data_IF_643462356694
#
_entry.id   IF_643462356694
#
_cell.length_a   1.000
_cell.length_b   1.000
_cell.length_c   1.000
_cell.angle_alpha   90.00
_cell.angle_beta   90.00
_cell.angle_gamma   90.00
#
_symmetry.space_group_name_H-M   'P 1'
#
loop_
_entity.id
_entity.type
_entity.pdbx_description
1 polymer ?
#
# COMPACT_ATOMS: atom_id res chain seq x y z
N UNK A 1 -6.80 12.19 29.02
CA UNK A 1 -5.72 11.68 28.12
C UNK A 1 -6.63 11.17 27.59
N UNK A 2 -6.46 11.04 26.17
CA UNK A 2 -6.84 10.03 24.80
C UNK A 2 -7.95 10.15 24.18
N UNK A 3 -7.97 11.94 24.25
CA UNK A 3 -8.77 12.86 23.38
C UNK A 3 -8.22 12.63 21.97
N UNK A 4 -7.15 12.54 21.15
CA UNK A 4 -6.78 12.87 20.28
C UNK A 4 -5.24 11.73 19.89
N UNK A 5 -5.53 11.31 18.41
CA UNK A 5 -4.33 10.31 18.57
C UNK A 5 -2.90 10.29 18.73
N UNK A 6 -2.62 11.95 18.55
CA UNK A 6 -1.48 12.73 18.91
C UNK A 6 -0.33 12.11 20.60
N UNK A 7 -1.78 11.93 21.92
CA UNK A 7 -1.87 11.49 23.02
C UNK A 7 -0.93 10.30 23.11
N UNK A 8 -0.63 9.88 22.01
CA UNK A 8 0.23 8.90 22.17
C UNK A 8 2.11 8.76 22.63
N UNK A 9 2.33 10.33 21.62
CA UNK A 9 3.70 10.57 22.26
C UNK A 9 3.67 10.77 23.62
N UNK A 10 2.62 11.32 24.49
CA UNK A 10 2.65 11.63 25.73
C UNK A 10 2.41 10.12 26.78
N UNK A 11 2.07 9.43 26.05
CA UNK A 11 1.86 8.00 26.55
C UNK A 11 3.52 7.55 26.33
N UNK A 12 4.06 7.57 25.88
CA UNK A 12 5.30 7.29 25.24
C UNK A 12 6.27 8.13 26.30
N UNK A 13 6.25 9.48 26.41
CA UNK A 13 7.33 10.24 27.65
C UNK A 13 6.40 9.82 29.08
N UNK A 14 5.77 9.48 29.74
CA UNK A 14 4.94 9.00 30.72
C UNK A 14 5.88 7.97 31.07
N UNK A 15 5.74 6.66 30.20
CA UNK A 15 6.16 5.78 30.54
C UNK A 15 7.50 5.48 31.12
N UNK A 16 8.03 6.48 30.13
CA UNK A 16 9.83 6.90 30.37
C UNK A 16 10.02 7.27 31.73
N UNK A 17 9.40 7.94 32.47
CA UNK A 17 9.73 8.33 34.01
C UNK A 17 9.78 7.28 34.94
N UNK A 18 9.48 5.92 34.33
CA UNK A 18 9.46 4.74 34.96
C UNK A 18 10.64 3.95 34.49
N UNK A 19 11.17 4.15 33.06
CA UNK A 19 12.39 3.84 32.67
C UNK A 19 11.94 3.01 31.87
N UNK A 20 10.22 2.75 30.88
CA UNK A 20 10.18 2.46 30.15
C UNK A 20 10.14 2.62 28.86
N UNK A 21 10.93 2.24 27.60
CA UNK A 21 10.87 2.92 26.35
C UNK A 21 9.99 1.57 25.27
N UNK A 22 9.69 2.48 24.43
CA UNK A 22 9.02 1.42 22.94
C UNK A 22 10.00 0.53 22.97
N UNK A 23 9.48 -0.66 22.44
CA UNK A 23 10.08 -2.06 21.44
C UNK A 23 10.19 -1.92 20.27
N UNK A 24 10.05 -0.93 19.61
CA UNK A 24 10.18 -0.72 18.57
C UNK A 24 10.81 1.32 18.18
N UNK A 25 11.26 1.39 17.08
CA UNK A 25 10.97 2.48 17.13
C UNK A 25 10.40 3.23 16.67
N UNK A 26 9.90 4.70 16.67
CA UNK A 26 8.98 5.36 16.54
C UNK A 26 9.46 5.47 15.18
N UNK A 27 10.36 5.80 14.45
CA UNK A 27 11.04 5.97 13.40
C UNK A 27 10.36 4.61 12.11
N UNK A 28 9.50 4.80 11.50
CA UNK A 28 9.23 3.57 11.00
C UNK A 28 10.40 3.45 9.94
N UNK A 29 10.89 4.29 9.06
CA UNK A 29 11.88 4.11 8.22
C UNK A 29 12.91 2.66 8.76
N UNK A 30 13.33 2.79 10.13
CA UNK A 30 14.00 1.79 10.73
C UNK A 30 13.74 0.00 10.76
N UNK A 31 12.79 0.37 10.25
CA UNK A 31 11.94 -1.14 10.24
C UNK A 31 11.99 -2.24 9.38
N UNK A 32 12.20 -1.83 8.40
CA UNK A 32 13.22 -2.97 7.26
C UNK A 32 14.59 -3.66 7.41
N UNK A 33 15.65 -2.72 8.12
CA UNK A 33 16.99 -2.75 8.36
C UNK A 33 16.56 -3.55 9.71
N UNK A 34 15.74 -3.42 10.50
CA UNK A 34 15.59 -4.50 12.29
C UNK A 34 14.92 -5.60 11.35
N UNK A 35 13.98 -5.70 10.69
CA UNK A 35 13.45 -6.85 9.98
C UNK A 35 14.22 -7.71 9.60
N UNK A 36 15.14 -6.99 8.94
CA UNK A 36 16.28 -8.11 7.97
C UNK A 36 17.30 -8.52 8.87
N UNK A 37 17.31 -8.30 10.10
CA UNK A 37 18.36 -8.63 10.91
C UNK A 37 17.80 -9.68 11.63
N UNK A 38 16.44 -9.79 11.63
CA UNK A 38 15.76 -11.06 12.55
C UNK A 38 15.09 -11.97 11.79
N UNK A 39 14.85 -11.98 10.54
CA UNK A 39 14.29 -13.37 10.13
C UNK A 39 15.03 -13.60 8.68
N UNK A 40 15.84 -12.53 8.99
CA UNK A 40 16.97 -12.85 7.14
C UNK A 40 16.29 -12.47 5.79
N UNK A 41 17.14 -13.33 4.54
CA UNK A 41 17.07 -12.49 3.14
C UNK A 41 15.68 -12.97 2.74
N UNK A 42 15.55 -14.01 2.75
CA UNK A 42 14.46 -14.71 2.80
C UNK A 42 13.19 -13.99 2.53
N UNK A 43 12.62 -13.90 3.58
CA UNK A 43 11.04 -13.61 3.79
C UNK A 43 11.37 -12.24 3.61
N UNK A 44 11.80 -11.68 4.43
CA UNK A 44 12.07 -9.92 4.18
C UNK A 44 12.80 -9.36 2.37
N UNK A 45 13.36 -10.13 1.89
CA UNK A 45 13.55 -9.90 0.60
C UNK A 45 12.05 -10.48 -0.57
N UNK A 46 11.13 -11.03 -0.06
CA UNK A 46 10.09 -11.19 -0.93
C UNK A 46 9.04 -9.99 -0.13
N UNK A 47 9.37 -9.87 0.96
CA UNK A 47 8.44 -8.38 0.87
C UNK A 47 8.88 -7.48 0.66
N UNK A 48 10.11 -6.91 0.94
CA UNK A 48 11.15 -5.68 0.76
C UNK A 48 11.14 -5.26 -1.01
N UNK A 49 11.31 -6.42 -1.54
CA UNK A 49 11.42 -6.49 -2.68
C UNK A 49 11.07 -5.82 -3.88
N UNK A 50 11.61 -5.35 -5.25
CA UNK A 50 11.12 -4.65 -5.94
C UNK A 50 11.19 -5.04 -7.40
N UNK A 51 10.51 -4.39 -8.46
CA UNK A 51 10.52 -4.97 -9.67
C UNK A 51 11.98 -4.08 -10.51
N UNK A 52 12.82 -4.91 -11.12
CA UNK A 52 14.06 -4.70 -11.83
C UNK A 52 15.06 -4.14 -10.62
N UNK A 53 15.60 -2.75 -11.01
CA UNK A 53 16.81 -2.45 -10.33
C UNK A 53 16.45 -1.76 -8.55
N UNK A 54 14.92 -1.77 -9.07
CA UNK A 54 14.13 -0.99 -7.63
C UNK A 54 13.84 0.70 -7.90
N UNK A 55 14.16 1.02 -9.13
CA UNK A 55 13.81 2.72 -9.45
C UNK A 55 12.40 3.27 -9.18
N UNK A 56 11.17 2.48 -9.60
CA UNK A 56 10.21 2.87 -9.21
C UNK A 56 9.80 2.32 -7.45
N UNK A 57 10.13 1.83 -6.90
CA UNK A 57 10.48 2.62 -5.25
C UNK A 57 10.95 3.25 -4.87
N UNK A 58 12.26 3.57 -5.69
CA UNK A 58 12.55 4.92 -4.86
C UNK A 58 12.13 5.82 -5.54
N UNK A 59 11.58 5.99 -6.74
CA UNK A 59 10.94 7.31 -7.23
C UNK A 59 9.96 7.29 -6.60
N UNK A 60 9.04 6.35 -5.76
CA UNK A 60 7.92 6.44 -5.03
C UNK A 60 7.93 7.16 -3.64
N UNK A 61 9.16 7.28 -3.07
CA UNK A 61 9.68 7.88 -2.13
C UNK A 61 10.32 9.44 -2.23
N UNK A 62 11.13 9.48 -3.65
CA UNK A 62 11.77 10.76 -3.66
C UNK A 62 10.20 11.44 -4.30
N UNK A 63 9.19 11.00 -4.71
CA UNK A 63 8.17 11.72 -5.37
C UNK A 63 7.39 12.40 -3.96
N UNK A 64 7.14 11.55 -2.47
CA UNK A 64 6.79 12.01 -1.51
C UNK A 64 7.73 12.91 -0.94
N UNK A 65 9.18 13.26 -0.68
CA UNK A 65 10.09 13.73 -0.50
C UNK A 65 10.23 15.19 -0.97
N UNK A 66 9.75 15.03 -2.33
CA UNK A 66 10.57 16.34 -2.92
C UNK A 66 8.88 17.26 -2.75
N UNK A 67 7.82 17.16 -2.11
CA UNK A 67 6.59 17.41 -1.75
C UNK A 67 7.18 18.15 -0.20
N UNK A 68 7.11 19.57 -0.01
CA UNK A 68 6.90 20.29 1.54
C UNK A 68 5.61 20.39 1.54
N UNK A 69 5.29 20.40 2.81
CA UNK A 69 4.01 21.15 3.77
C UNK A 69 4.74 22.29 4.27
N UNK A 70 3.43 23.37 3.86
CA UNK A 70 3.52 24.59 3.98
C UNK A 70 2.90 25.05 5.52
N UNK A 71 3.47 25.19 6.66
CA UNK A 71 2.46 25.27 8.06
C UNK A 71 1.96 26.54 7.79
N UNK A 72 0.64 26.84 8.52
CA UNK A 72 0.64 28.09 8.52
C UNK A 72 0.15 28.16 10.28
N UNK A 73 0.32 29.11 10.51
CA UNK A 73 0.22 29.77 11.80
C UNK A 73 -0.86 30.56 12.40
N UNK A 74 -0.97 30.28 14.08
CA UNK A 74 -2.09 30.51 14.44
C UNK A 74 -3.93 30.42 14.20
N UNK A 75 -3.56 29.28 13.73
CA UNK A 75 -5.19 28.58 13.12
C UNK A 75 -5.41 27.62 14.22
N UNK A 76 -6.98 27.83 14.80
CA UNK A 76 -7.36 26.87 16.21
C UNK A 76 -7.49 25.86 15.30
N UNK A 77 -6.56 24.44 16.41
CA UNK A 77 -6.56 23.11 16.19
C UNK A 77 -6.77 22.29 17.46
N UNK A 78 -7.45 23.29 18.43
CA UNK A 78 -7.78 22.68 19.70
C UNK A 78 -8.65 21.45 19.75
N UNK A 79 -9.61 21.44 18.81
CA UNK A 79 -10.42 20.51 18.56
C UNK A 79 -9.53 19.33 16.86
N UNK A 80 -9.70 18.52 16.90
CA UNK A 80 -9.06 18.05 15.89
C UNK A 80 -10.02 17.10 15.87
N UNK A 81 -10.14 16.43 14.42
CA UNK A 81 -11.12 15.21 13.95
C UNK A 81 -10.26 14.31 12.29
N UNK A 82 -10.04 13.03 12.78
CA UNK A 82 -9.01 12.89 11.98
C UNK A 82 -10.34 11.46 11.03
N UNK A 83 -11.29 11.62 11.24
CA UNK A 83 -12.95 10.92 10.86
C UNK A 83 -12.43 11.15 9.53
N UNK A 84 -13.10 9.85 8.35
CA UNK A 84 -13.44 10.32 7.17
C UNK A 84 -14.70 9.42 6.61
N UNK A 85 -15.09 9.76 5.52
CA UNK A 85 -16.15 8.63 4.67
C UNK A 85 -15.54 8.50 3.58
N UNK A 86 -15.07 6.77 3.78
CA UNK A 86 -14.49 6.06 2.48
C UNK A 86 -15.46 5.17 1.78
N UNK A 87 -16.15 5.09 0.92
CA UNK A 87 -16.87 4.06 0.57
C UNK A 87 -18.12 3.99 0.89
N UNK A 88 -19.01 5.33 1.85
CA UNK A 88 -20.08 5.01 2.42
C UNK A 88 -19.84 4.83 3.96
N UNK A 89 -18.77 4.23 4.07
CA UNK A 89 -18.40 4.28 5.51
C UNK A 89 -17.35 5.23 6.45
N UNK A 90 -18.05 5.63 7.70
CA UNK A 90 -17.14 6.72 8.43
C UNK A 90 -16.23 5.63 9.18
N UNK A 91 -14.79 6.26 9.21
CA UNK A 91 -13.80 5.76 9.58
C UNK A 91 -12.66 6.69 10.09
N UNK A 92 -12.24 6.17 11.53
CA UNK A 92 -12.17 7.49 12.30
C UNK A 92 -10.08 8.04 11.76
N UNK A 93 -9.92 7.64 10.97
CA UNK A 93 -8.90 8.11 10.33
C UNK A 93 -8.87 7.76 8.96
N UNK A 94 -7.78 8.44 7.96
CA UNK A 94 -7.76 8.11 6.43
C UNK A 94 -6.95 6.97 6.38
N UNK A 95 -6.74 5.86 6.87
CA UNK A 95 -5.84 5.56 7.06
C UNK A 95 -6.32 3.58 6.91
N UNK A 96 -5.65 2.65 5.79
CA UNK A 96 -6.07 1.44 6.16
C UNK A 96 -4.53 0.38 5.85
N UNK A 97 -4.80 -1.25 6.30
CA UNK A 97 -3.73 -1.69 5.95
C UNK A 97 -4.30 -2.31 5.04
N UNK A 98 -2.87 -1.96 3.63
CA UNK A 98 -2.96 -2.75 2.58
C UNK A 98 -3.14 -4.26 2.22
N UNK A 99 -3.15 -4.33 1.52
CA UNK A 99 -3.50 -5.90 0.91
C UNK A 99 -2.18 -6.56 0.83
N UNK A 100 -2.11 -6.83 1.50
CA UNK A 100 -0.68 -8.08 1.61
C UNK A 100 -0.27 -9.57 1.79
N UNK A 101 0.37 -10.41 1.00
CA UNK A 101 -0.13 -11.62 0.95
C UNK A 101 0.96 -12.74 1.77
N UNK A 102 0.86 -13.60 2.18
CA UNK A 102 1.78 -14.42 2.85
C UNK A 102 2.06 -14.42 3.96
N UNK A 103 2.02 -13.82 4.55
CA UNK A 103 2.28 -12.99 6.05
C UNK A 103 2.73 -14.09 7.07
N UNK A 104 2.40 -15.18 6.67
CA UNK A 104 3.24 -16.64 7.64
C UNK A 104 4.42 -16.51 7.29
N UNK A 105 5.52 -16.10 6.51
CA UNK A 105 6.52 -15.76 6.76
C UNK A 105 7.01 -15.23 6.85
N UNK A 106 6.57 -13.82 7.43
CA UNK A 106 6.69 -13.21 8.41
C UNK A 106 6.79 -13.89 10.05
N UNK A 107 5.88 -13.88 10.16
CA UNK A 107 5.07 -14.67 11.93
C UNK A 107 3.90 -15.19 11.81
N UNK A 108 4.28 -16.59 12.73
CA UNK A 108 2.99 -17.72 12.84
C UNK A 108 1.81 -17.31 12.66
N UNK A 109 1.26 -15.97 13.60
CA UNK A 109 -0.15 -15.66 13.69
C UNK A 109 -0.28 -14.38 12.37
N UNK A 110 0.15 -14.85 11.58
CA UNK A 110 0.23 -14.20 10.16
C UNK A 110 -0.77 -12.70 9.94
N UNK A 111 -2.09 -12.97 9.06
CA UNK A 111 -3.18 -12.35 8.63
C UNK A 111 -3.84 -11.89 9.70
N UNK A 112 -4.17 -12.75 11.00
CA UNK A 112 -5.26 -12.75 11.61
C UNK A 112 -4.17 -12.33 12.89
N UNK A 113 -2.68 -11.92 13.37
CA UNK A 113 -2.62 -10.65 14.11
C UNK A 113 -2.56 -9.74 13.42
N UNK A 114 -2.41 -9.60 12.26
CA UNK A 114 -2.64 -7.79 11.66
C UNK A 114 -3.75 -7.49 11.43
N UNK A 115 -5.02 -8.44 11.05
CA UNK A 115 -6.18 -8.16 11.79
C UNK A 115 -6.80 -7.78 13.01
N UNK A 116 -6.39 -8.52 13.85
CA UNK A 116 -6.34 -8.24 15.81
C UNK A 116 -6.22 -6.92 15.62
N UNK A 117 -4.64 -6.38 15.34
CA UNK A 117 -4.09 -5.15 15.14
C UNK A 117 -4.67 -3.96 14.66
N UNK A 118 -5.14 -4.05 13.47
CA UNK A 118 -6.33 -2.84 12.89
C UNK A 118 -8.04 -2.87 13.37
N UNK A 119 -8.05 -4.14 13.79
CA UNK A 119 -9.46 -3.82 14.76
C UNK A 119 -9.17 -3.42 16.25
N UNK A 120 -8.49 -3.49 16.94
CA UNK A 120 -8.05 -2.85 17.84
C UNK A 120 -7.80 -1.53 17.80
N UNK A 121 -7.19 -0.53 16.45
CA UNK A 121 -6.87 0.41 16.56
C UNK A 121 -7.92 1.19 15.40
N UNK A 122 -9.36 0.58 15.33
CA UNK A 122 -10.03 0.86 14.34
C UNK A 122 -9.99 1.69 12.97
N UNK A 123 -8.81 0.68 12.63
CA UNK A 123 -8.46 1.00 11.03
C UNK A 123 -8.63 -0.25 9.86
N UNK A 124 -9.38 -0.32 8.65
CA UNK A 124 -9.97 -1.05 8.51
C UNK A 124 -8.78 -2.13 8.01
N UNK A 125 -8.99 -3.19 7.62
CA UNK A 125 -7.88 -4.64 7.11
C UNK A 125 -8.52 -5.03 5.84
N UNK A 126 -7.43 -4.87 4.75
CA UNK A 126 -7.61 -5.40 3.27
C UNK A 126 -6.99 -6.64 3.33
N UNK A 127 -7.89 -8.06 3.54
CA UNK A 127 -7.29 -9.30 3.45
C UNK A 127 -7.00 -9.64 2.27
N UNK A 128 -5.70 -9.84 1.97
CA UNK A 128 -5.28 -10.57 -0.23
C UNK A 128 -6.19 -12.06 -0.02
N UNK A 129 -6.41 -11.69 -1.40
CA UNK A 129 -6.86 -13.25 -1.58
C UNK A 129 -5.65 -14.21 -1.20
N UNK A 130 -4.59 -13.79 -1.75
CA UNK A 130 -3.24 -14.96 -1.21
C UNK A 130 -2.68 -14.81 0.29
N UNK A 131 -3.71 -15.41 1.15
CA UNK A 131 -3.30 -14.64 2.59
C UNK A 131 -3.05 -16.58 2.57
N UNK A 132 -2.22 -16.58 4.16
CA UNK A 132 -2.18 -17.69 4.61
C UNK A 132 -2.81 -18.31 5.53
N UNK A 133 -3.76 -17.34 5.99
CA UNK A 133 -5.10 -17.68 6.93
C UNK A 133 -6.37 -17.50 6.23
N UNK A 134 -7.36 -18.35 6.12
CA UNK A 134 -8.32 -18.59 5.29
C UNK A 134 -9.22 -17.24 5.57
N UNK A 135 -10.10 -16.62 4.64
CA UNK A 135 -10.93 -15.49 4.89
C UNK A 135 -11.81 -15.29 6.35
N UNK A 136 -12.36 -16.58 6.36
CA UNK A 136 -13.46 -16.81 7.67
C UNK A 136 -12.96 -16.69 9.22
N UNK A 137 -11.32 -16.98 9.09
CA UNK A 137 -10.72 -17.16 10.58
C UNK A 137 -10.23 -15.72 10.59
N UNK A 138 -9.80 -14.81 9.29
CA UNK A 138 -9.45 -13.48 9.58
C UNK A 138 -10.48 -12.63 9.56
N UNK A 139 -11.66 -13.28 9.40
CA UNK A 139 -13.35 -12.06 9.64
C UNK A 139 -13.44 -12.45 11.54
N UNK A 140 -13.38 -13.50 12.05
CA UNK A 140 -13.38 -13.98 13.06
C UNK A 140 -12.75 -13.29 13.83
N UNK A 141 -11.06 -13.02 14.03
CA UNK A 141 -10.24 -12.81 14.51
C UNK A 141 -10.45 -10.74 14.35
N UNK A 142 -10.94 -10.43 14.14
CA UNK A 142 -11.43 -9.13 13.61
C UNK A 142 -12.68 -8.33 14.10
N UNK A 143 -13.81 -9.67 14.60
CA UNK A 143 -15.49 -9.13 15.04
C UNK A 143 -16.07 -8.66 14.06
N UNK A 144 -16.50 -7.56 14.61
CA UNK A 144 -17.59 -6.73 14.03
C UNK A 144 -16.41 -5.22 13.09
N UNK A 145 -14.78 -5.06 13.39
CA UNK A 145 -14.54 -4.01 12.36
C UNK A 145 -14.49 -4.13 10.90
N UNK A 146 -13.94 -3.37 10.29
CA UNK A 146 -14.36 -2.75 9.34
C UNK A 146 -13.05 -3.80 8.55
N UNK A 147 -13.49 -4.57 7.32
CA UNK A 147 -12.86 -5.33 6.63
C UNK A 147 -13.11 -5.44 4.76
N UNK A 148 -11.86 -5.22 4.15
CA UNK A 148 -12.00 -5.39 2.66
C UNK A 148 -11.75 -6.50 2.51
N UNK A 149 -11.99 -7.14 0.83
CA UNK A 149 -11.57 -8.33 0.24
C UNK A 149 -10.32 -7.87 -0.52
N UNK A 150 -9.30 -8.41 -0.27
CA UNK A 150 -8.58 -8.10 -2.11
C UNK A 150 -8.71 -9.14 -3.23
N UNK A 151 -8.82 -8.94 -3.94
CA UNK A 151 -9.28 -10.44 -5.08
C UNK A 151 -8.01 -9.67 -6.14
N UNK A 152 -6.70 -10.78 -6.20
CA UNK A 152 -6.51 -11.59 -7.79
C UNK A 152 -7.20 -12.35 -8.49
N UNK A 153 -7.47 -11.10 -9.31
CA UNK A 153 -9.08 -11.90 -10.44
C UNK A 153 -8.24 -13.80 -10.84
N UNK A 154 -8.89 -15.05 -10.47
CA UNK A 154 -8.54 -16.00 -10.60
C UNK A 154 -9.08 -16.37 -12.26
N UNK A 155 -8.49 -17.28 -12.93
CA UNK A 155 -8.89 -17.70 -14.44
C UNK A 155 -10.00 -18.09 -13.99
N UNK A 156 -10.53 -19.08 -13.34
CA UNK A 156 -11.82 -19.76 -13.03
C UNK A 156 -12.90 -19.18 -12.40
N UNK A 157 -13.59 -18.77 -13.25
CA UNK A 157 -15.09 -18.15 -12.99
C UNK A 157 -15.81 -18.82 -11.98
N UNK A 158 -15.72 -19.56 -11.71
CA UNK A 158 -16.47 -20.32 -10.60
C UNK A 158 -15.47 -20.67 -9.08
N UNK A 159 -14.03 -20.54 -9.43
CA UNK A 159 -13.80 -20.57 -7.88
C UNK A 159 -13.45 -18.71 -7.58
N UNK A 160 -13.69 -17.78 -8.58
CA UNK A 160 -13.65 -16.13 -8.31
C UNK A 160 -15.50 -15.66 -8.16
N UNK A 161 -16.14 -16.55 -8.04
CA UNK A 161 -17.93 -16.29 -7.76
C UNK A 161 -17.77 -17.05 -6.54
N UNK A 162 -16.73 -18.20 -5.90
CA UNK A 162 -16.83 -18.68 -4.65
C UNK A 162 -16.18 -18.10 -3.75
N UNK A 163 -14.90 -17.25 -3.82
CA UNK A 163 -14.21 -16.11 -3.36
C UNK A 163 -15.13 -15.01 -2.54
N UNK A 164 -15.98 -14.34 -3.83
CA UNK A 164 -17.01 -13.18 -3.56
C UNK A 164 -17.56 -13.71 -2.50
N UNK A 165 -18.83 -15.34 -2.95
CA UNK A 165 -19.64 -15.42 -2.07
C UNK A 165 -19.09 -15.42 -0.75
N UNK A 166 -18.01 -16.41 -0.18
CA UNK A 166 -17.46 -16.48 1.25
C UNK A 166 -17.24 -15.09 1.68
N UNK A 167 -16.28 -14.59 0.77
CA UNK A 167 -16.46 -12.65 1.18
C UNK A 167 -17.46 -12.30 2.06
N UNK A 168 -18.52 -12.13 1.01
CA UNK A 168 -19.55 -11.36 1.66
C UNK A 168 -20.59 -12.80 2.97
N UNK A 169 -20.25 -13.60 2.97
CA UNK A 169 -20.76 -14.34 4.52
C UNK A 169 -20.19 -14.20 5.13
N UNK A 170 -18.68 -13.60 5.35
CA UNK A 170 -17.50 -13.25 6.24
C UNK A 170 -17.37 -11.88 6.61
N UNK A 171 -18.84 -11.32 6.54
CA UNK A 171 -18.69 -9.64 6.08
C UNK A 171 -17.84 -8.61 5.76
N UNK A 172 -17.26 -9.34 4.56
CA UNK A 172 -16.26 -8.46 4.08
C UNK A 172 -17.08 -6.99 3.64
N UNK A 173 -17.11 -5.89 3.53
CA UNK A 173 -17.85 -4.98 3.30
C UNK A 173 -17.48 -3.91 1.94
N UNK A 174 -16.21 -4.28 1.29
CA UNK A 174 -15.78 -3.94 0.16
C UNK A 174 -14.77 -4.65 -0.68
N UNK A 175 -15.02 -4.73 -2.40
CA UNK A 175 -14.24 -5.43 -2.95
C UNK A 175 -13.16 -4.90 -3.18
N UNK A 176 -11.48 -5.52 -3.32
CA UNK A 176 -9.96 -4.46 -3.89
C UNK A 176 -9.89 -5.55 -4.84
N UNK A 177 -10.12 -5.15 -6.21
CA UNK A 177 -9.58 -5.45 -7.05
C UNK A 177 -7.88 -5.16 -7.49
N UNK A 178 -7.13 -6.26 -7.56
CA UNK A 178 -5.74 -5.89 -7.63
C UNK A 178 -5.25 -5.94 -9.69
N UNK A 179 -5.43 -5.02 -10.59
CA UNK A 179 -4.85 -4.91 -11.77
C UNK A 179 -3.51 -5.33 -12.12
N UNK A 180 -2.37 -4.38 -11.30
CA UNK A 180 -1.05 -4.11 -12.00
C UNK A 180 -0.29 -5.96 -11.86
N UNK A 181 -1.06 -6.90 -11.10
CA UNK A 181 -0.12 -7.93 -11.46
C UNK A 181 -0.95 -8.98 -12.29
N UNK A 182 -1.25 -8.99 -13.38
CA UNK A 182 -1.22 -10.12 -14.45
C UNK A 182 -0.50 -11.39 -14.73
N UNK A 183 0.75 -10.69 -14.58
CA UNK A 183 1.51 -11.34 -14.32
C UNK A 183 2.57 -11.57 -13.12
N UNK A 184 3.93 -12.48 -13.04
CA UNK A 184 4.55 -12.20 -12.43
C UNK A 184 6.12 -11.67 -12.33
N UNK A 185 6.28 -10.57 -11.81
CA UNK A 185 7.68 -9.18 -12.57
C UNK A 185 8.67 -10.03 -12.04
N UNK A 186 9.69 -9.65 -12.81
CA UNK A 186 10.88 -9.88 -12.60
C UNK A 186 11.68 -8.73 -11.27
N UNK A 187 11.35 -9.54 -10.11
CA UNK A 187 12.12 -9.40 -8.72
C UNK A 187 13.10 -9.79 -8.21
N UNK A 188 14.86 -9.22 -8.94
CA UNK A 188 15.77 -9.85 -8.82
C UNK A 188 15.91 -9.95 -6.78
N UNK A 189 15.21 -9.53 -6.04
CA UNK A 189 15.54 -10.29 -4.52
C UNK A 189 15.06 -11.57 -4.23
N UNK A 190 14.11 -11.80 -5.15
CA UNK A 190 13.19 -13.36 -4.97
C UNK A 190 13.98 -13.94 -5.84
N UNK A 191 14.36 -13.27 -7.26
CA UNK A 191 14.79 -14.86 -7.97
C UNK A 191 16.34 -15.24 -7.57
N UNK A 192 17.17 -13.99 -7.43
CA UNK A 192 18.36 -14.08 -6.29
C UNK A 192 18.29 -15.29 -5.63
N UNK A 193 17.22 -15.23 -4.60
CA UNK A 193 16.91 -16.50 -3.40
C UNK A 193 16.36 -17.53 -4.17
N UNK A 194 15.89 -17.66 -5.35
CA UNK A 194 14.86 -18.63 -6.28
C UNK A 194 13.81 -18.47 -4.88
N UNK A 195 13.17 -18.00 -4.30
CA UNK A 195 12.51 -18.02 -3.15
C UNK A 195 11.45 -17.49 -3.25
N UNK A 196 10.27 -18.26 -4.00
CA UNK A 196 8.42 -17.64 -4.03
C UNK A 196 8.04 -18.39 -2.87
N UNK A 197 7.24 -17.97 -2.07
CA UNK A 197 6.41 -18.48 -1.35
C UNK A 197 4.95 -19.69 -1.51
N UNK A 198 4.44 -18.76 -2.60
CA UNK A 198 3.60 -20.03 -2.90
C UNK A 198 3.90 -21.18 -3.42
N UNK A 199 5.17 -21.64 -4.15
CA UNK A 199 5.57 -22.91 -4.24
C UNK A 199 5.76 -23.84 -3.25
N UNK A 200 5.76 -23.08 -2.23
CA UNK A 200 5.66 -23.97 -0.72
C UNK A 200 4.63 -23.93 -0.19
N UNK A 201 3.01 -23.59 -0.83
CA UNK A 201 1.84 -23.98 -0.22
C UNK A 201 1.55 -22.58 0.70
N UNK A 202 2.31 -21.40 0.39
CA UNK A 202 2.03 -20.70 1.71
C UNK A 202 1.28 -19.13 0.90
N UNK A 203 0.27 -18.54 1.46
CA UNK A 203 -0.35 -17.54 0.45
C UNK A 203 -1.48 -18.79 -0.08
N UNK A 204 -1.66 -19.63 -0.21
CA UNK A 204 -3.05 -20.68 -0.04
C UNK A 204 -4.30 -20.34 0.35
N UNK A 205 -3.94 -20.42 1.93
CA UNK A 205 -5.42 -20.80 2.56
C UNK A 205 -6.92 -20.73 1.96
N UNK A 206 -6.88 -19.33 1.09
CA UNK A 206 -8.17 -19.04 0.84
C UNK A 206 -8.84 -20.16 -0.49
N UNK A 207 -7.81 -20.59 -1.46
CA UNK A 207 -7.64 -21.69 -2.26
C UNK A 207 -8.21 -23.13 -1.87
N UNK A 208 -7.10 -23.58 -0.80
CA UNK A 208 -7.07 -24.71 -0.36
C UNK A 208 -8.35 -24.88 0.47
N UNK A 209 -9.33 -23.50 1.37
CA UNK A 209 -10.15 -24.11 1.60
C UNK A 209 -11.71 -23.87 1.01
N UNK A 210 -11.15 -23.61 -0.61
CA UNK A 210 -12.34 -23.20 -1.05
C UNK A 210 -12.83 -24.47 -1.74
N UNK A 211 -14.34 -24.75 -2.01
CA UNK A 211 -14.79 -25.85 -2.06
C UNK A 211 -14.64 -25.87 -3.75
N UNK A 212 -14.68 -25.06 -4.78
CA UNK A 212 -14.97 -24.65 -6.30
C UNK A 212 -13.23 -25.23 -6.76
N UNK A 213 -12.54 -24.23 -5.74
CA UNK A 213 -10.70 -24.77 -6.31
C UNK A 213 -10.76 -26.33 -5.94
N UNK A 214 -11.29 -27.03 -4.59
CA UNK A 214 -11.04 -28.28 -4.55
C UNK A 214 -11.80 -29.22 -5.53
N UNK A 215 -12.88 -28.79 -5.37
CA UNK A 215 -13.70 -29.66 -6.69
C UNK A 215 -12.58 -29.71 -8.02
N UNK A 216 -11.92 -29.15 -8.37
CA UNK A 216 -10.84 -28.93 -9.47
C UNK A 216 -9.53 -29.87 -9.10
N UNK A 217 -9.61 -30.71 -8.00
CA UNK A 217 -8.28 -31.02 -7.94
C UNK A 217 -8.76 -33.10 -8.11
N UNK A 218 -7.66 -33.30 -8.79
CA UNK A 218 -7.75 -34.75 -8.90
C UNK A 218 -7.55 -35.66 -7.41
N UNK A 219 -6.76 -34.97 -6.51
CA UNK A 219 -6.98 -35.69 -5.17
C UNK A 219 -7.06 -34.30 -4.27
N UNK A 220 -7.53 -34.80 -2.97
CA UNK A 220 -7.45 -33.98 -1.86
C UNK A 220 -6.25 -33.05 -1.81
N UNK A 221 -5.91 -31.99 -1.10
CA UNK A 221 -4.98 -30.94 -0.86
C UNK A 221 -4.12 -31.80 0.04
N UNK A 222 -4.12 -32.60 0.96
CA UNK A 222 -3.30 -33.29 2.26
C UNK A 222 -2.70 -34.68 1.39
N UNK A 223 -3.35 -35.29 0.33
CA UNK A 223 -2.73 -36.52 -0.25
C UNK A 223 -1.59 -36.14 -1.14
N UNK A 224 -1.88 -34.87 -2.03
CA UNK A 224 -1.13 -34.53 -2.93
C UNK A 224 -0.94 -33.08 -3.32
N UNK A 225 -0.18 -32.64 -2.00
CA UNK A 225 -0.01 -31.23 -1.63
C UNK A 225 0.50 -30.20 -3.18
N UNK A 226 1.52 -30.63 -3.38
CA UNK A 226 2.24 -30.11 -4.85
C UNK A 226 1.43 -29.98 -6.27
N UNK A 227 0.57 -30.81 -6.31
CA UNK A 227 -0.59 -31.26 -7.52
C UNK A 227 -1.71 -29.84 -7.63
N UNK A 228 -1.94 -29.58 -5.63
CA UNK A 228 -2.76 -28.51 -5.66
C UNK A 228 -2.01 -27.01 -5.80
N UNK A 229 -0.96 -27.21 -5.05
CA UNK A 229 0.36 -25.55 -5.91
C UNK A 229 0.32 -25.57 -6.97
N UNK A 230 0.08 -26.42 -8.26
CA UNK A 230 0.73 -26.45 -9.35
C UNK A 230 -0.71 -25.77 -9.87
N UNK A 231 -1.93 -26.78 -9.51
CA UNK A 231 -3.63 -25.71 -9.77
C UNK A 231 -3.37 -24.74 -9.28
N UNK A 232 -3.35 -24.23 -8.37
CA UNK A 232 -3.10 -22.65 -8.10
C UNK A 232 -2.26 -21.59 -8.72
N UNK A 233 -1.07 -22.15 -9.17
CA UNK A 233 -0.43 -21.18 -9.96
C UNK A 233 -0.92 -21.11 -11.53
N UNK A 234 -1.38 -22.17 -11.84
CA UNK A 234 -2.28 -22.10 -13.33
C UNK A 234 -2.90 -21.36 -12.96
N UNK A 235 -4.07 -20.63 -12.22
CA UNK A 235 -5.35 -20.47 -12.36
C UNK A 235 -4.86 -18.49 -11.01
N UNK A 236 -3.69 -18.64 -10.84
CA UNK A 236 -4.01 -17.45 -9.86
C UNK A 236 -4.05 -15.91 -10.43
N UNK A 237 -3.89 -15.74 -11.73
CA UNK A 237 -3.87 -14.18 -12.74
C UNK A 237 -4.43 -14.92 -14.31
N UNK A 238 -5.16 -13.62 -14.69
CA UNK A 238 -5.51 -13.78 -15.98
C UNK A 238 -5.18 -12.34 -16.68
N UNK A 239 -3.91 -12.95 -17.33
CA UNK A 239 -3.69 -11.80 -18.35
C UNK A 239 -4.74 -11.27 -19.13
N UNK A 240 -5.71 -11.82 -19.56
CA UNK A 240 -6.33 -12.12 -20.89
C UNK A 240 -7.74 -11.04 -20.06
N UNK A 241 -7.63 -11.04 -19.10
CA UNK A 241 -8.69 -10.03 -18.62
C UNK A 241 -9.01 -8.39 -18.95
N UNK A 242 -10.17 -7.78 -19.51
CA UNK A 242 -9.75 -6.99 -19.76
C UNK A 242 -11.51 -5.81 -19.28
N UNK A 243 -11.31 -4.30 -19.57
CA UNK A 243 -12.71 -4.03 -18.75
C UNK A 243 -13.99 -4.24 -19.12
N UNK A 244 -14.35 -5.06 -20.38
CA UNK A 244 -15.97 -5.87 -20.46
C UNK A 244 -16.15 -6.61 -19.28
N UNK A 245 -14.64 -7.49 -18.72
CA UNK A 245 -14.81 -8.72 -18.10
C UNK A 245 -15.68 -8.46 -16.47
N UNK A 246 -14.92 -6.96 -16.21
CA UNK A 246 -15.51 -6.22 -15.08
C UNK A 246 -17.11 -6.31 -14.50
N UNK A 247 -17.87 -6.26 -15.32
CA UNK A 247 -19.19 -6.54 -15.54
C UNK A 247 -19.71 -8.25 -14.73
N UNK A 248 -19.06 -8.86 -14.82
CA UNK A 248 -18.94 -10.50 -13.96
C UNK A 248 -18.33 -9.95 -12.47
N UNK A 249 -17.82 -9.13 -12.26
CA UNK A 249 -17.64 -8.36 -10.90
C UNK A 249 -18.76 -7.71 -10.19
N UNK A 250 -19.30 -6.98 -11.17
CA UNK A 250 -20.55 -6.29 -10.48
C UNK A 250 -21.35 -7.11 -9.89
N UNK A 251 -21.46 -8.27 -11.39
CA UNK A 251 -23.32 -9.30 -11.50
C UNK A 251 -23.08 -10.06 -9.97
N UNK A 252 -21.67 -9.97 -9.45
CA UNK A 252 -21.39 -11.19 -8.27
C UNK A 252 -21.04 -10.54 -6.85
N UNK A 253 -21.20 -9.59 -6.73
CA UNK A 253 -20.65 -8.07 -5.67
C UNK A 253 -21.87 -7.05 -5.32
N UNK A 254 -22.12 -6.98 -4.84
CA UNK A 254 -23.20 -5.69 -4.07
C UNK A 254 -22.55 -4.84 -3.68
N UNK A 255 -21.43 -5.15 -2.92
CA UNK A 255 -21.07 -3.74 -2.10
C UNK A 255 -19.88 -2.81 -3.45
N UNK A 256 -19.50 -2.12 -2.21
CA UNK A 256 -18.31 -1.42 -3.11
C UNK A 256 -17.25 -2.24 -3.95
N UNK A 257 -16.92 -1.69 -5.40
CA UNK A 257 -15.53 -2.29 -5.84
C UNK A 257 -14.68 -1.22 -6.01
N UNK A 258 -13.31 -1.32 -5.71
CA UNK A 258 -12.34 -0.79 -6.01
C UNK A 258 -11.28 -0.97 -6.95
N UNK A 259 -10.93 -0.27 -7.90
CA UNK A 259 -9.37 -1.25 -8.42
C UNK A 259 -8.32 -0.55 -8.43
N UNK A 260 -7.58 -1.24 -8.16
CA UNK A 260 -6.22 -0.80 -7.46
C UNK A 260 -4.99 -1.44 -8.75
N UNK A 261 -4.37 -0.53 -8.14
CA UNK A 261 -3.24 -0.54 -9.63
C UNK A 261 -3.46 0.80 -11.03
N UNK A 262 -4.40 1.74 -10.40
CA UNK A 262 -4.46 2.64 -11.38
C UNK A 262 -3.41 3.89 -11.47
N UNK A 263 -2.63 4.46 -12.45
CA UNK A 263 -1.80 5.09 -12.64
C UNK A 263 -2.15 6.11 -13.78
N UNK A 264 -3.20 5.62 -14.74
CA UNK A 264 -3.42 6.43 -15.65
C UNK A 264 -4.94 7.44 -15.73
N UNK A 265 -5.17 8.50 -15.98
CA UNK A 265 -6.37 9.60 -15.90
C UNK A 265 -7.38 8.46 -16.51
N UNK A 266 -7.00 8.17 -17.60
CA UNK A 266 -7.98 7.60 -18.62
C UNK A 266 -8.35 6.02 -17.91
N UNK A 267 -7.70 5.44 -17.51
CA UNK A 267 -8.22 4.33 -16.79
C UNK A 267 -8.96 4.11 -15.82
N UNK A 268 -8.30 5.30 -15.27
CA UNK A 268 -9.71 5.64 -14.15
C UNK A 268 -11.34 6.29 -13.98
N UNK A 269 -10.90 6.87 -15.61
CA UNK A 269 -12.42 6.92 -16.41
C UNK A 269 -13.06 5.98 -16.76
N UNK A 270 -12.28 5.00 -17.19
CA UNK A 270 -13.02 3.82 -17.90
C UNK A 270 -13.22 2.98 -16.28
N UNK A 271 -12.53 2.82 -15.34
CA UNK A 271 -13.21 2.69 -13.90
C UNK A 271 -14.64 3.14 -13.73
N UNK A 272 -14.96 4.78 -13.71
CA UNK A 272 -16.15 5.28 -13.48
C UNK A 272 -17.12 5.16 -14.37
N UNK A 273 -16.58 5.02 -15.20
CA UNK A 273 -17.75 4.07 -16.40
C UNK A 273 -18.07 2.59 -16.49
N UNK A 274 -17.08 2.06 -16.20
CA UNK A 274 -18.06 0.29 -15.36
C UNK A 274 -18.60 0.21 -14.42
N UNK A 275 -18.46 1.49 -13.47
CA UNK A 275 -19.42 1.37 -13.07
C UNK A 275 -19.17 0.62 -11.03
N UNK A 276 -17.39 1.20 -11.17
CA UNK A 276 -16.95 1.09 -9.92
C UNK A 276 -17.20 2.36 -8.91
N UNK A 277 -16.91 1.87 -7.87
CA UNK A 277 -16.55 2.69 -6.31
C UNK A 277 -15.40 3.60 -6.14
N UNK A 278 -14.21 3.04 -6.54
CA UNK A 278 -13.10 3.23 -6.42
C UNK A 278 -12.10 3.09 -6.93
N UNK A 279 -11.14 3.84 -6.65
CA UNK A 279 -9.61 3.40 -7.17
C UNK A 279 -8.38 3.49 -6.55
N UNK A 280 -7.43 2.53 -6.69
CA UNK A 280 -6.45 2.81 -5.68
C UNK A 280 -5.16 2.97 -6.31
N UNK A 281 -4.83 4.59 -6.63
CA UNK A 281 -3.38 5.01 -7.12
C UNK A 281 -2.29 4.59 -6.23
N UNK A 282 -1.43 3.33 -7.45
CA UNK A 282 -0.80 2.42 -6.50
C UNK A 282 0.10 1.93 -8.05
N UNK A 283 1.43 1.71 -7.62
CA UNK A 283 2.63 0.69 -8.50
C UNK A 283 2.70 -0.54 -7.64
N UNK A 284 1.99 -0.56 -7.24
CA UNK A 284 2.18 -1.99 -5.76
C UNK A 284 3.67 -1.88 -5.20
N UNK A 285 3.50 -0.76 -4.79
CA UNK A 285 4.89 -0.56 -4.04
C UNK A 285 6.35 -0.72 -4.77
N UNK A 286 6.38 -0.44 -6.37
CA UNK A 286 7.25 -0.80 -7.07
C UNK A 286 7.43 -1.79 -7.16
N UNK A 287 6.73 -3.10 -7.58
CA UNK A 287 6.75 -4.58 -7.44
C UNK A 287 6.46 -5.13 -8.75
N UNK A 288 5.82 -4.30 -9.27
CA UNK A 288 5.41 -4.88 -10.53
C UNK A 288 6.24 -4.32 -12.42
N UNK A 289 5.98 -2.97 -11.76
CA UNK A 289 6.68 -2.24 -13.40
C UNK A 289 7.96 -1.89 -13.31
N UNK A 290 8.90 -2.24 -13.76
CA UNK A 290 10.56 -1.51 -13.15
C UNK A 290 10.01 -0.20 -14.13
N UNK A 291 10.76 1.39 -13.94
CA UNK A 291 10.43 2.38 -14.08
C UNK A 291 9.36 2.89 -14.88
N UNK A 292 8.49 2.59 -13.83
CA UNK A 292 7.06 2.77 -13.79
C UNK A 292 7.15 4.55 -13.17
N UNK A 293 6.21 4.91 -13.36
CA UNK A 293 5.53 6.67 -13.03
C UNK A 293 5.72 6.23 -11.44
N UNK A 294 5.94 7.20 -10.47
CA UNK A 294 5.72 7.63 -8.62
C UNK A 294 3.93 7.66 -8.88
N UNK A 295 3.73 6.54 -7.69
CA UNK A 295 2.14 6.94 -7.54
C UNK A 295 1.86 8.74 -6.71
N UNK A 296 2.36 9.07 -6.16
CA UNK A 296 2.30 10.24 -6.26
C UNK A 296 2.44 11.38 -6.88
N UNK A 297 3.38 11.04 -8.04
CA UNK A 297 3.30 11.78 -9.58
C UNK A 297 2.22 11.65 -10.54
N UNK A 298 1.34 10.49 -10.62
CA UNK A 298 -0.18 9.97 -10.40
C UNK A 298 -1.25 10.73 -9.87
N UNK A 299 -1.41 10.49 -8.93
CA UNK A 299 -2.44 10.85 -7.59
C UNK A 299 -2.93 12.17 -8.50
N UNK A 300 -2.68 13.42 -8.73
CA UNK A 300 -3.27 14.10 -8.70
C UNK A 300 -3.84 14.01 -9.80
N UNK A 301 -3.18 13.60 -10.87
CA UNK A 301 -4.30 13.68 -12.32
C UNK A 301 -5.34 13.00 -11.97
N UNK A 302 -5.24 11.86 -11.38
CA UNK A 302 -6.17 10.92 -11.21
C UNK A 302 -7.38 11.14 -10.37
N UNK A 303 -6.75 11.87 -9.11
CA UNK A 303 -7.90 12.57 -8.58
C UNK A 303 -8.91 13.95 -9.30
N UNK A 304 -7.92 14.58 -10.27
CA UNK A 304 -8.68 15.52 -11.02
C UNK A 304 -9.89 15.10 -11.95
N UNK A 305 -9.19 13.54 -12.73
CA UNK A 305 -10.01 12.94 -13.14
C UNK A 305 -11.29 12.53 -13.09
N UNK A 306 -11.31 12.19 -11.74
CA UNK A 306 -12.71 11.11 -11.27
C UNK A 306 -12.91 11.46 -9.57
N UNK A 307 -12.43 12.16 -9.24
CA UNK A 307 -12.76 12.47 -7.71
C UNK A 307 -14.34 12.75 -7.27
N UNK A 308 -14.61 13.44 -8.24
CA UNK A 308 -15.97 13.85 -8.24
C UNK A 308 -16.88 12.36 -8.63
N UNK A 309 -16.70 11.29 -9.27
CA UNK A 309 -17.21 10.12 -9.61
C UNK A 309 -16.84 8.96 -8.68
N UNK A 310 -15.49 9.12 -8.16
CA UNK A 310 -14.76 7.68 -7.46
C UNK A 310 -14.15 8.07 -5.97
N UNK A 311 -14.22 7.06 -5.13
CA UNK A 311 -13.37 7.24 -4.37
C UNK A 311 -11.99 7.05 -4.37
N UNK A 312 -10.77 8.21 -4.42
CA UNK A 312 -9.80 7.79 -4.43
C UNK A 312 -8.27 7.76 -3.61
N UNK A 313 -8.38 6.60 -3.28
CA UNK A 313 -7.30 6.00 -2.53
C UNK A 313 -5.99 5.88 -2.87
N UNK A 314 -5.18 5.80 -2.20
CA UNK A 314 -3.67 6.17 -2.37
C UNK A 314 -2.52 5.00 -1.81
N UNK A 315 -1.32 4.46 -2.16
CA UNK A 315 -0.58 3.95 -1.81
C UNK A 315 0.55 3.64 -2.42
N UNK A 316 1.60 3.37 -1.96
CA UNK A 316 2.92 3.27 -2.41
C UNK A 316 3.90 4.39 -2.54
N UNK A 317 4.61 3.68 -1.00
CA UNK A 317 5.93 4.74 -0.67
C UNK A 317 5.70 5.40 0.96
N UNK A 318 4.35 5.27 1.31
CA UNK A 318 4.18 5.67 2.52
C UNK A 318 4.86 5.58 3.38
N UNK A 319 5.76 5.74 4.25
CA UNK A 319 6.35 5.65 5.77
C UNK A 319 5.91 6.41 6.84
N UNK A 320 5.19 7.45 6.83
CA UNK A 320 5.33 8.19 7.77
C UNK A 320 3.82 8.94 7.75
N UNK A 321 3.64 10.05 9.03
CA UNK A 321 2.16 10.39 8.92
C UNK A 321 2.15 11.64 8.03
N UNK A 322 3.42 12.03 7.72
CA UNK A 322 3.44 13.55 6.89
C UNK A 322 3.09 13.10 5.03
N UNK A 323 3.81 11.67 5.03
CA UNK A 323 3.51 11.02 3.59
C UNK A 323 2.09 10.63 3.52
N UNK A 324 1.11 10.70 4.61
CA UNK A 324 -0.49 10.57 4.42
C UNK A 324 -0.53 12.19 4.27
N UNK A 325 -0.75 12.89 5.13
CA UNK A 325 -1.09 14.37 4.65
C UNK A 325 -0.25 14.83 3.67
N UNK A 326 0.44 14.85 2.62
CA UNK A 326 0.95 14.75 1.32
C UNK A 326 0.20 14.13 0.70
N UNK A 327 -0.53 12.84 0.08
CA UNK A 327 -1.34 11.98 -0.22
C UNK A 327 -2.89 12.70 -0.01
N UNK A 328 -3.16 13.27 1.10
CA UNK A 328 -4.44 14.04 1.08
C UNK A 328 -4.33 14.92 0.48
N UNK A 329 -3.39 15.81 0.88
CA UNK A 329 -3.19 17.13 0.00
C UNK A 329 -3.40 16.88 -1.67
N UNK A 330 -2.91 15.92 -1.64
CA UNK A 330 -2.64 15.36 -3.85
C UNK A 330 -3.95 14.58 -4.14
N UNK A 331 -5.36 14.70 -3.30
CA UNK A 331 -6.43 14.17 -3.56
C UNK A 331 -6.96 12.91 -3.41
N UNK A 332 -6.19 12.55 -2.32
CA UNK A 332 -6.42 11.19 -1.99
C UNK A 332 -7.51 11.22 -0.93
N UNK A 333 -8.51 10.33 -0.68
CA UNK A 333 -9.14 10.36 0.46
C UNK A 333 -9.03 9.53 1.42
N UNK A 334 -8.12 8.68 1.76
CA UNK A 334 -7.58 7.53 2.27
C UNK A 334 -6.15 7.45 1.33
N UNK A 335 -5.47 6.87 2.38
CA UNK A 335 -4.00 5.84 1.95
C UNK A 335 -4.13 4.33 2.78
N UNK A 336 -3.13 3.60 2.04
CA UNK A 336 -3.41 2.07 2.18
C UNK A 336 -1.56 2.04 2.50
N UNK A 337 -1.08 1.26 3.81
CA UNK A 337 -0.04 0.94 4.40
C UNK A 337 0.10 -0.21 3.88
N UNK A 338 1.63 -0.63 3.44
CA UNK A 338 2.01 -1.91 3.24
C UNK A 338 3.18 -2.08 3.97
N UNK A 339 4.22 -2.45 3.65
CA UNK A 339 5.54 -2.80 4.03
C UNK A 339 5.46 -2.12 5.47
N UNK A 340 5.39 -1.47 6.10
CA UNK A 340 5.94 -0.81 7.72
C UNK A 340 4.90 -1.71 8.59
N UNK A 341 3.34 -2.15 8.14
CA UNK A 341 3.19 -2.99 9.12
C UNK A 341 3.75 -4.21 8.99
N UNK A 342 3.94 -4.75 7.92
CA UNK A 342 4.25 -6.26 7.79
C UNK A 342 5.62 -6.27 8.65
N UNK A 343 6.85 -5.17 8.34
CA UNK A 343 7.53 -5.32 9.80
C UNK A 343 7.41 -5.01 11.17
N UNK A 344 6.30 -4.07 11.21
CA UNK A 344 5.95 -4.63 12.53
C UNK A 344 5.23 -6.03 13.00
N UNK A 345 4.85 -6.49 11.75
CA UNK A 345 4.38 -7.27 12.38
C UNK A 345 5.68 -8.55 12.18
N UNK A 346 6.82 -8.83 11.25
CA UNK A 346 7.75 -9.10 12.13
C UNK A 346 8.15 -9.48 13.08
N UNK A 347 8.70 -7.97 13.81
CA UNK A 347 9.33 -7.63 15.08
C UNK A 347 8.76 -8.30 16.15
N UNK A 348 7.30 -7.80 16.25
CA UNK A 348 6.32 -7.89 17.33
C UNK A 348 5.12 -8.60 17.34
N UNK A 349 5.00 -9.08 16.49
CA UNK A 349 3.19 -10.00 15.79
C UNK A 349 2.71 -8.59 15.61
N UNK A 350 1.91 -9.22 16.61
CA UNK A 350 0.10 -8.16 16.41
C UNK A 350 0.70 -6.45 17.38
N UNK A 351 1.68 -7.02 18.55
CA UNK A 351 1.41 -5.48 19.45
C UNK A 351 2.31 -4.73 18.02
N UNK A 352 3.56 -5.43 17.30
CA UNK A 352 4.45 -4.58 16.43
C UNK A 352 3.67 -3.88 14.96
N UNK A 353 2.45 -4.51 15.11
CA UNK A 353 1.39 -3.71 14.00
C UNK A 353 0.96 -2.33 14.34
N UNK A 354 -0.03 -2.83 15.91
CA UNK A 354 -0.41 -1.68 16.69
C UNK A 354 0.66 -0.51 16.73
N UNK A 355 1.48 -0.45 17.35
CA UNK A 355 2.96 0.02 16.89
C UNK A 355 3.25 0.80 16.02
N UNK A 356 3.13 0.26 15.34
CA UNK A 356 3.30 1.19 13.22
C UNK A 356 1.56 2.04 13.35
N UNK A 357 0.57 1.19 13.68
CA UNK A 357 -0.25 1.73 13.10
C UNK A 357 -0.70 3.70 13.98
N UNK A 358 -0.08 3.49 15.54
CA UNK A 358 -0.46 4.48 16.45
C UNK A 358 0.71 5.17 15.78
N UNK A 359 1.95 5.03 15.83
CA UNK A 359 2.99 6.07 15.17
C UNK A 359 2.40 6.53 13.92
N UNK A 360 2.17 6.21 13.37
CA UNK A 360 1.44 6.60 11.93
C UNK A 360 0.30 7.98 11.83
N UNK A 361 -0.64 7.10 12.83
CA UNK A 361 -1.73 8.15 13.25
C UNK A 361 -1.39 9.63 14.07
N UNK A 362 -0.43 9.26 15.28
CA UNK A 362 -0.11 10.32 16.00
C UNK A 362 0.61 11.08 14.97
N UNK A 363 1.58 10.50 14.02
CA UNK A 363 2.57 11.66 13.59
C UNK A 363 1.56 12.41 12.34
N UNK A 364 0.43 11.71 11.51
CA UNK A 364 -0.53 12.24 11.21
C UNK A 364 -1.21 13.64 12.07
N UNK A 365 -1.76 13.61 13.01
CA UNK A 365 -2.44 14.03 14.20
C UNK A 365 -1.58 15.01 14.43
N UNK A 366 -0.85 15.18 14.62
CA UNK A 366 0.33 16.01 14.79
C UNK A 366 0.81 17.08 13.57
N UNK A 367 1.31 16.12 12.73
CA UNK A 367 1.60 17.35 11.09
C UNK A 367 0.60 17.69 11.10
N UNK A 368 -0.83 17.24 10.70
CA UNK A 368 -1.81 18.00 10.30
C UNK A 368 -1.89 19.06 11.33
N UNK A 369 -2.30 19.81 12.80
CA UNK A 369 -2.12 20.22 13.71
C UNK A 369 -1.23 21.30 13.29
N UNK A 370 0.03 21.00 13.33
CA UNK A 370 0.85 21.98 13.79
C UNK A 370 1.28 22.38 12.52
N UNK A 371 0.37 21.81 11.16
CA UNK A 371 0.42 23.00 9.55
C UNK A 371 -0.72 23.72 9.74
N UNK A 372 -1.66 23.46 10.71
CA UNK A 372 -2.56 24.75 10.62
C UNK A 372 -3.88 23.81 10.26
N UNK A 373 -4.04 22.93 10.47
CA UNK A 373 -4.86 21.82 9.70
C UNK A 373 -5.69 21.04 11.04
N UNK A 374 -7.07 20.86 11.07
CA UNK A 374 -8.02 20.56 12.44
C UNK A 374 -8.22 19.20 11.70
N UNK A 375 -8.70 19.15 10.13
CA UNK A 375 -9.08 17.91 9.39
C UNK A 375 -8.62 17.63 8.60
N UNK A 376 -8.49 16.09 8.14
CA UNK A 376 -7.97 15.61 6.65
C UNK A 376 -8.60 16.08 5.73
N UNK A 377 -9.49 16.73 5.64
CA UNK A 377 -10.48 17.17 4.21
C UNK A 377 -9.97 18.87 4.49
N UNK A 378 -9.38 19.11 5.08
CA UNK A 378 -8.82 21.02 5.12
C UNK A 378 -7.92 21.27 4.81
N UNK A 379 -6.96 20.11 4.32
CA UNK A 379 -5.70 19.92 3.37
C UNK A 379 -5.38 19.92 1.96
N UNK A 380 -5.09 20.92 1.13
CA UNK A 380 -5.11 20.73 0.11
C UNK A 380 -4.00 21.20 -0.95
N UNK A 381 -3.72 21.06 -2.27
CA UNK A 381 -2.49 21.23 -3.18
C UNK A 381 -1.49 22.79 -2.69
N UNK A 382 -2.85 23.96 -2.22
CA UNK A 382 -2.38 25.12 -1.73
C UNK A 382 -1.25 25.16 -0.62
N UNK A 383 -0.96 23.53 0.30
CA UNK A 383 -0.57 23.64 1.30
C UNK A 383 0.57 22.80 0.73
N UNK A 384 1.29 22.77 -0.28
CA UNK A 384 2.56 21.85 -0.46
C UNK A 384 3.37 22.85 -1.77
N UNK A 385 4.02 22.66 -1.76
CA UNK A 385 5.23 22.95 -2.13
C UNK A 385 6.22 22.50 -3.26
N UNK A 386 6.38 21.91 -4.02
CA UNK A 386 7.65 21.61 -4.41
C UNK A 386 9.21 21.96 -4.26
N UNK A 387 9.78 20.85 -3.79
CA UNK A 387 11.32 21.56 -3.59
C UNK A 387 12.02 21.03 -4.44
N UNK A 388 12.44 22.66 -5.26
CA UNK A 388 13.05 22.65 -6.41
C UNK A 388 14.62 22.93 -6.02
N UNK A 389 15.23 22.29 -5.38
CA UNK A 389 16.67 22.65 -4.87
C UNK A 389 17.05 21.31 -5.75
N UNK A 390 16.53 20.14 -5.98
CA UNK A 390 16.91 19.03 -6.51
C UNK A 390 16.99 19.51 -8.32
N UNK A 391 16.62 20.68 -8.81
CA UNK A 391 16.17 20.94 -10.11
C UNK A 391 17.01 22.13 -10.41
N UNK A 392 17.50 22.98 -9.59
CA UNK A 392 18.56 24.03 -9.64
C UNK A 392 19.87 23.98 -9.93
N UNK A 393 20.53 22.66 -9.12
CA UNK A 393 21.66 22.70 -9.10
C UNK A 393 22.01 22.03 -10.16
N UNK A 394 21.33 21.12 -11.05
CA UNK A 394 21.35 20.60 -12.33
C UNK A 394 21.16 21.61 -13.47
N UNK A 395 20.52 22.51 -13.59
CA UNK A 395 20.02 23.30 -14.35
C UNK A 395 21.74 24.49 -14.06
N UNK A 396 22.12 24.98 -13.65
CA UNK A 396 23.27 25.79 -13.10
C UNK A 396 24.78 25.24 -13.16
N UNK A 397 24.49 23.85 -13.02
CA UNK A 397 25.82 22.95 -13.36
C UNK A 397 26.15 22.74 -14.56
N UNK A 398 24.71 22.63 -15.06
CA UNK A 398 24.63 22.61 -16.74
C UNK A 398 24.88 24.19 -17.54
N UNK A 399 24.29 24.96 -17.10
CA UNK A 399 24.92 26.36 -17.59
C UNK A 399 26.74 26.49 -17.25
N UNK A 400 27.34 25.95 -16.57
CA UNK A 400 28.77 26.51 -16.00
C UNK A 400 29.25 25.11 -16.52
N UNK A 401 29.17 23.78 -16.99
CA UNK A 401 30.12 23.03 -17.76
C UNK A 401 29.77 23.41 -19.14
N UNK A 402 28.68 24.44 -19.88
CA UNK A 402 28.28 24.82 -21.14
C UNK A 402 28.99 25.91 -21.34
N UNK A 403 29.10 27.06 -20.43
CA UNK A 403 30.39 27.80 -20.35
C UNK A 403 31.48 27.82 -20.55
N UNK A 404 32.24 26.68 -19.61
CA UNK A 404 33.35 26.02 -19.56
C UNK A 404 33.99 25.48 -20.75
N UNK A 405 32.95 25.07 -21.54
CA UNK A 405 33.25 24.29 -23.03
C UNK A 405 33.12 25.60 -24.03
N UNK A 406 32.94 26.73 -23.54
CA UNK A 406 33.12 28.09 -24.88
C UNK A 406 33.95 28.74 -25.10
N UNK A 407 35.23 28.50 -23.88
CA UNK A 407 36.30 29.32 -23.57
C UNK A 407 37.08 28.20 -24.06
N UNK A 408 37.34 27.02 -24.61
CA UNK A 408 38.43 26.65 -25.06
C UNK A 408 38.29 25.99 -26.79
N UNK A 409 38.23 27.82 -27.33
CA UNK A 409 38.43 27.52 -28.78
C UNK A 409 40.09 27.98 -28.56
N UNK A 410 40.74 27.01 -29.13
CA UNK A 410 42.00 26.70 -29.63
C UNK A 410 42.34 28.18 -30.48
N UNK A 411 43.27 29.04 -30.20
CA UNK A 411 43.96 29.82 -31.29
C UNK A 411 45.39 29.19 -32.05
N UNK A 412 44.98 28.52 -33.57
CA UNK A 412 46.06 27.48 -34.49
C UNK A 412 45.98 28.68 -35.34
N UNK A 413 47.13 29.61 -35.73
CA UNK A 413 47.53 29.91 -36.81
C UNK A 413 48.23 29.28 -37.49
N UNK A 414 48.39 28.45 -38.77
CA UNK A 414 49.28 28.05 -39.27
C UNK A 414 49.86 28.88 -40.12
N UNK A 415 51.03 29.49 -40.15
CA UNK A 415 51.61 30.31 -41.13
C UNK A 415 52.18 29.35 -41.88
N UNK A 416 52.19 29.22 -43.15
CA UNK A 416 52.88 28.65 -44.23
C UNK A 416 53.95 29.41 -45.21
N UNK A 417 55.04 28.97 -45.52
CA UNK A 417 55.77 29.96 -46.06
C UNK A 417 55.96 29.76 -47.84
#
# INVERSE_FOLDING_TARGET
>A
MGKHWADFQYEIYLNGMTGAVPRLPTDLTRLEELTEQRLGPGPVGYVAGSAGDGSTARANRAALERRRIVPRMLRDVHERDLSVEVLGRALPAPLALAPVGVLSIMHPDAESAAARAAAAQGVPYILSSASSTPMEQVAEAMGDAERWFQLYWPKDPAVARSFLNRARAAGFTALVVTLDTPLLSWRPRDLDQAYLPFLHGVGTANYFSDPAFRAGLAKPVHEDPNAAVMHFVGMFSDPAKSWPDLAFLRENWDGPIVLKGVLHPDDARLAADAGMDGVVVSNHGGRQVAGSVAAADALPRVAEAVGDRLTVLFDSGVRTGDDIVKALALGARAVLVGRPYVYGLGLDGQSGVEHVIRCLLAELDLTLALSGHATPGSVGPADLVADRAANVLDASLVRELLQGFAVLRVPGGVEDP
#
